data_IF_337928578568
#
_entry.id   IF_337928578568
#
_cell.length_a   1.000
_cell.length_b   1.000
_cell.length_c   1.000
_cell.angle_alpha   90.00
_cell.angle_beta   90.00
_cell.angle_gamma   90.00
#
_symmetry.space_group_name_H-M   'P 1'
#
loop_
_entity.id
_entity.type
_entity.pdbx_description
1 polymer ?
#
# COMPACT_ATOMS: atom_id res chain seq x y z
N UNK A 1 10.12 19.95 11.35
CA UNK A 1 8.74 19.16 10.50
C UNK A 1 9.81 19.76 9.60
N UNK A 2 9.72 18.30 8.69
CA UNK A 2 10.69 18.31 7.28
C UNK A 2 9.94 17.04 6.45
N UNK A 3 8.18 18.30 6.08
CA UNK A 3 7.21 18.10 5.47
C UNK A 3 7.52 18.69 3.95
N UNK A 4 7.66 17.63 3.21
CA UNK A 4 7.84 18.23 1.01
C UNK A 4 6.44 17.41 0.68
N UNK A 5 5.66 18.39 -0.08
CA UNK A 5 4.86 18.92 -0.57
C UNK A 5 5.27 18.52 -2.69
N UNK A 6 4.70 17.29 -3.20
CA UNK A 6 4.20 17.54 -4.65
C UNK A 6 3.18 16.95 -4.99
N UNK A 7 2.94 17.62 -6.08
CA UNK A 7 1.54 17.22 -6.86
C UNK A 7 1.21 16.20 -7.81
N UNK A 8 0.45 15.10 -8.27
CA UNK A 8 0.60 14.26 -9.23
C UNK A 8 -0.47 14.36 -9.88
N UNK A 9 -0.64 14.39 -11.18
CA UNK A 9 -1.67 14.35 -12.28
C UNK A 9 -1.93 13.26 -12.43
N UNK A 10 -3.26 12.78 -12.04
CA UNK A 10 -3.68 11.33 -11.77
C UNK A 10 -5.01 11.33 -13.27
N UNK A 11 -4.72 11.84 -14.62
CA UNK A 11 -5.83 11.76 -15.57
C UNK A 11 -4.87 10.32 -16.40
N UNK A 12 -4.06 10.23 -16.16
CA UNK A 12 -3.43 8.91 -17.30
C UNK A 12 -3.81 7.52 -16.16
N UNK A 13 -3.12 7.56 -14.96
CA UNK A 13 -4.04 6.53 -14.16
C UNK A 13 -5.51 6.00 -14.33
N UNK A 14 -6.16 7.18 -14.64
CA UNK A 14 -7.51 7.38 -14.54
C UNK A 14 -8.02 6.79 -16.10
N UNK A 15 -7.39 7.48 -16.74
CA UNK A 15 -7.51 6.81 -18.46
C UNK A 15 -7.29 5.01 -18.54
N UNK A 16 -6.58 4.86 -18.23
CA UNK A 16 -6.06 3.72 -17.80
C UNK A 16 -6.71 2.15 -17.39
N UNK A 17 -7.93 2.90 -15.96
CA UNK A 17 -8.15 2.17 -15.65
C UNK A 17 -9.62 2.38 -16.26
N UNK A 18 -10.53 3.23 -17.00
CA UNK A 18 -11.13 3.73 -18.19
C UNK A 18 -10.80 2.56 -19.24
N UNK A 19 -9.99 2.14 -19.30
CA UNK A 19 -9.54 1.25 -20.62
C UNK A 19 -9.32 0.21 -20.97
N UNK A 20 -9.18 -0.22 -19.49
CA UNK A 20 -8.39 -1.44 -19.03
C UNK A 20 -9.40 -2.32 -17.85
N UNK A 21 -9.87 -1.76 -17.10
CA UNK A 21 -10.50 -1.83 -15.85
C UNK A 21 -11.65 -3.34 -15.70
N UNK A 22 -12.39 -3.17 -17.17
CA UNK A 22 -13.63 -4.31 -17.51
C UNK A 22 -12.80 -5.50 -17.97
N UNK A 23 -11.70 -5.40 -18.36
CA UNK A 23 -11.06 -6.72 -19.25
C UNK A 23 -10.06 -7.42 -18.21
N UNK A 24 -9.38 -6.26 -16.96
CA UNK A 24 -8.98 -6.88 -15.56
C UNK A 24 -9.71 -7.29 -15.00
N UNK A 25 -11.21 -7.16 -14.03
CA UNK A 25 -11.76 -7.66 -13.29
C UNK A 25 -12.37 -8.91 -14.60
N UNK A 26 -12.49 -8.78 -15.86
CA UNK A 26 -13.07 -10.18 -16.21
C UNK A 26 -11.80 -11.63 -16.29
N UNK A 27 -10.68 -10.80 -16.01
CA UNK A 27 -9.40 -11.66 -16.09
C UNK A 27 -9.04 -12.27 -14.76
N UNK A 28 -9.13 -11.21 -13.82
CA UNK A 28 -8.39 -11.33 -12.62
C UNK A 28 -9.91 -11.65 -11.49
N UNK A 29 -10.80 -11.08 -11.76
CA UNK A 29 -11.41 -11.53 -10.93
C UNK A 29 -11.76 -10.69 -9.41
N UNK A 30 -11.00 -9.09 -9.91
CA UNK A 30 -10.83 -7.88 -9.08
C UNK A 30 -11.04 -6.89 -9.89
N UNK A 31 -11.56 -5.51 -9.28
CA UNK A 31 -11.74 -3.84 -10.23
C UNK A 31 -9.99 -3.31 -9.78
N UNK A 32 -9.45 -3.06 -10.76
CA UNK A 32 -8.50 -2.33 -10.66
C UNK A 32 -9.13 -1.06 -10.33
N UNK A 33 -7.82 -0.77 -8.63
CA UNK A 33 -8.03 0.11 -8.16
C UNK A 33 -6.88 0.91 -8.85
N UNK A 34 -6.62 2.50 -7.41
CA UNK A 34 -5.55 2.99 -7.15
C UNK A 34 -4.51 3.02 -6.52
N UNK A 35 -4.91 2.14 -5.70
CA UNK A 35 -3.80 1.51 -4.53
C UNK A 35 -2.85 1.04 -5.09
N UNK A 36 -3.20 -0.09 -6.14
CA UNK A 36 -1.82 -0.86 -6.83
C UNK A 36 -0.95 -0.51 -7.70
N UNK A 37 -1.38 1.01 -7.93
CA UNK A 37 -0.19 1.70 -8.78
C UNK A 37 0.65 2.88 -7.56
N UNK A 38 0.36 3.10 -6.50
CA UNK A 38 0.23 3.40 -5.51
C UNK A 38 1.80 2.87 -5.18
N UNK A 39 1.24 2.03 -4.41
CA UNK A 39 1.75 0.38 -4.16
C UNK A 39 3.27 0.24 -4.49
N UNK A 40 3.10 0.09 -6.39
CA UNK A 40 4.25 -0.33 -7.06
C UNK A 40 5.05 1.25 -7.27
N UNK A 41 4.36 1.82 -7.58
CA UNK A 41 5.50 3.56 -7.33
C UNK A 41 6.33 3.45 -6.04
N UNK A 42 5.53 3.12 -5.34
CA UNK A 42 6.58 3.89 -3.75
C UNK A 42 7.67 2.43 -3.91
N UNK A 43 7.21 1.28 -3.75
CA UNK A 43 7.88 -0.15 -4.30
C UNK A 43 9.43 0.68 -5.13
N UNK A 44 8.85 1.10 -6.58
CA UNK A 44 10.14 1.64 -6.93
C UNK A 44 10.80 2.86 -6.31
N UNK A 45 10.02 3.15 -6.11
CA UNK A 45 10.93 4.52 -4.95
C UNK A 45 11.96 3.96 -4.22
N UNK A 46 11.37 3.36 -3.23
CA UNK A 46 12.62 2.34 -1.78
C UNK A 46 13.46 1.41 -2.59
N UNK A 47 13.37 1.35 -3.95
CA UNK A 47 14.51 0.73 -4.29
C UNK A 47 15.49 1.50 -4.92
N UNK A 48 15.25 2.38 -5.37
CA UNK A 48 16.32 3.71 -6.14
C UNK A 48 16.68 4.42 -4.83
N UNK A 49 16.38 4.24 -3.56
CA UNK A 49 16.61 5.16 -2.13
C UNK A 49 16.18 4.25 -1.19
N UNK A 50 17.61 3.62 -1.25
CA UNK A 50 17.38 2.48 0.00
C UNK A 50 16.88 2.36 1.38
N UNK A 51 18.00 4.05 1.40
CA UNK A 51 18.01 5.02 2.80
C UNK A 51 16.58 5.13 3.35
N UNK A 52 15.68 5.25 2.31
CA UNK A 52 14.40 5.60 2.94
C UNK A 52 13.38 3.99 3.42
N UNK A 53 13.95 2.87 2.82
CA UNK A 53 13.76 1.61 3.92
C UNK A 53 14.18 1.50 4.48
N UNK A 54 15.78 1.90 5.36
CA UNK A 54 16.11 1.98 6.57
C UNK A 54 15.21 2.35 7.60
N UNK A 55 15.38 1.16 8.92
CA UNK A 55 15.05 2.08 9.72
C UNK A 55 16.53 2.19 10.91
N UNK A 56 16.18 3.14 11.69
CA UNK A 56 17.38 3.60 13.01
C UNK A 56 17.36 2.34 13.95
N UNK A 57 18.48 1.80 14.51
CA UNK A 57 17.81 1.16 15.78
C UNK A 57 19.12 1.21 17.06
N UNK A 58 18.79 2.25 17.92
CA UNK A 58 20.35 2.99 18.64
C UNK A 58 20.84 3.78 18.21
N UNK A 59 22.43 2.94 17.70
CA UNK A 59 23.30 4.05 16.82
C UNK A 59 23.55 3.10 15.30
N UNK A 60 22.57 2.18 15.09
CA UNK A 60 23.29 1.25 13.78
C UNK A 60 21.64 1.69 12.86
N UNK A 61 22.12 1.69 11.45
CA UNK A 61 20.98 1.78 10.56
C UNK A 61 20.78 0.42 9.85
N UNK A 62 19.81 -0.17 9.99
CA UNK A 62 19.47 -1.31 9.64
C UNK A 62 18.67 -1.48 8.47
N UNK A 63 19.12 -1.78 7.01
CA UNK A 63 18.92 -1.91 5.62
C UNK A 63 17.78 -2.83 5.43
N UNK A 64 16.79 -2.73 4.89
CA UNK A 64 15.97 -3.95 5.03
C UNK A 64 15.95 -4.11 3.32
N UNK A 65 15.96 -5.42 3.12
CA UNK A 65 15.75 -6.01 1.53
C UNK A 65 14.74 -6.58 1.38
N UNK A 66 13.47 -6.42 1.99
CA UNK A 66 12.40 -6.34 1.72
C UNK A 66 11.46 -5.32 1.66
N UNK A 67 10.53 -5.37 1.01
CA UNK A 67 9.38 -4.26 0.92
C UNK A 67 8.05 -4.38 1.40
N UNK A 68 8.08 -4.36 2.47
CA UNK A 68 6.68 -4.37 3.64
C UNK A 68 6.03 -3.11 3.74
N UNK A 69 5.06 -2.73 3.59
CA UNK A 69 4.30 -1.95 3.26
C UNK A 69 2.84 -1.54 3.74
N UNK A 70 2.77 -0.75 4.75
CA UNK A 70 1.35 -0.45 5.76
C UNK A 70 0.74 -0.26 5.17
N UNK A 71 -0.58 -0.17 4.92
CA UNK A 71 -1.59 0.21 4.15
C UNK A 71 -2.97 0.88 5.23
N UNK A 72 -2.79 2.15 5.77
CA UNK A 72 -4.01 2.31 6.53
C UNK A 72 -5.54 1.98 6.01
N UNK A 73 -6.15 1.38 6.83
CA UNK A 73 -7.32 1.01 6.42
C UNK A 73 -8.74 1.43 8.06
N UNK A 74 -9.34 2.21 7.29
CA UNK A 74 -10.74 2.57 8.49
C UNK A 74 -11.21 1.58 8.60
N UNK A 75 -11.30 1.34 9.76
CA UNK A 75 -12.56 0.17 10.81
C UNK A 75 -13.53 1.11 11.56
N UNK A 76 -14.93 -0.14 11.71
CA UNK A 76 -15.57 0.87 12.97
C UNK A 76 -14.87 1.10 13.92
N UNK A 77 -13.89 0.36 14.57
CA UNK A 77 -12.92 0.11 15.80
C UNK A 77 -12.54 1.02 15.65
N UNK A 78 -11.56 1.58 15.20
CA UNK A 78 -10.78 2.68 14.65
C UNK A 78 -9.48 2.78 13.39
N UNK A 79 -8.88 3.18 13.38
CA UNK A 79 -8.12 2.99 12.47
C UNK A 79 -6.95 1.79 12.42
N UNK A 80 -6.56 1.10 11.86
CA UNK A 80 -5.51 -0.15 11.31
C UNK A 80 -4.83 0.01 10.69
N UNK A 81 -3.41 -0.64 10.63
CA UNK A 81 -2.11 -0.18 9.65
C UNK A 81 -2.18 -1.80 8.97
N UNK A 82 -2.60 -2.43 8.37
CA UNK A 82 -2.29 -3.95 8.32
C UNK A 82 -1.20 -3.86 7.12
N UNK A 83 -0.24 -4.64 7.67
CA UNK A 83 1.24 -4.46 6.37
C UNK A 83 1.08 -5.84 5.36
N UNK A 84 1.08 -4.96 4.03
CA UNK A 84 1.33 -5.88 2.68
C UNK A 84 2.37 -6.40 2.74
N UNK A 85 3.20 -7.63 2.83
CA UNK A 85 4.58 -8.21 2.95
C UNK A 85 4.74 -8.60 1.18
N UNK A 86 5.93 -8.37 1.34
CA UNK A 86 6.87 -8.54 -0.58
C UNK A 86 6.09 -8.38 -1.49
N UNK A 87 5.73 -6.67 -1.42
CA UNK A 87 4.98 -5.87 -2.48
C UNK A 87 5.74 -5.74 -3.76
N UNK A 88 6.91 -6.19 -3.81
CA UNK A 88 7.71 -6.25 -5.18
C UNK A 88 7.58 -7.23 -6.15
N UNK A 89 7.18 -8.69 -5.42
CA UNK A 89 6.89 -10.03 -5.96
C UNK A 89 5.51 -9.89 -6.61
N UNK A 90 4.41 -9.27 -5.67
CA UNK A 90 3.66 -9.29 -6.32
C UNK A 90 2.70 -8.30 -7.45
N UNK A 91 1.71 -8.91 -7.93
CA UNK A 91 1.25 -8.46 -9.56
C UNK A 91 0.62 -7.29 -9.05
N UNK A 92 -0.25 -6.24 -9.99
CA UNK A 92 -1.10 -5.46 -9.80
C UNK A 92 -2.29 -6.03 -9.12
N UNK A 93 -2.99 -7.46 -9.86
CA UNK A 93 -3.81 -8.12 -9.47
C UNK A 93 -4.30 -8.54 -7.77
N UNK A 94 -3.00 -8.91 -7.43
CA UNK A 94 -2.69 -9.43 -6.32
C UNK A 94 -2.23 -8.61 -5.64
N UNK A 95 -2.28 -7.69 -5.69
CA UNK A 95 -2.10 -6.12 -4.68
C UNK A 95 -3.16 -6.01 -4.58
N UNK A 96 -4.28 -5.59 -5.53
CA UNK A 96 -5.41 -5.61 -4.89
C UNK A 96 -6.37 -6.22 -4.01
N UNK A 97 -5.87 -7.36 -4.68
CA UNK A 97 -6.66 -8.76 -4.01
C UNK A 97 -6.57 -8.98 -2.37
N UNK A 98 -4.75 -8.64 -1.50
CA UNK A 98 -4.57 -8.63 -0.50
C UNK A 98 -5.23 -7.35 -0.04
N UNK A 99 -5.08 -6.35 -0.54
CA UNK A 99 -5.56 -5.33 0.11
C UNK A 99 -7.15 -5.01 0.28
N UNK A 100 -7.88 -5.77 -0.51
CA UNK A 100 -9.51 -6.09 -0.51
C UNK A 100 -9.35 -6.82 0.93
N UNK A 101 -8.85 -8.13 1.04
CA UNK A 101 -8.72 -9.24 2.32
C UNK A 101 -8.62 -8.40 3.18
N UNK A 102 -7.44 -7.71 3.50
CA UNK A 102 -7.11 -6.96 4.77
C UNK A 102 -8.14 -5.70 5.23
N UNK A 103 -8.57 -5.34 4.39
CA UNK A 103 -9.74 -4.43 4.44
C UNK A 103 -10.87 -5.18 5.23
N UNK A 104 -11.50 -6.60 4.37
CA UNK A 104 -12.23 -6.96 5.10
C UNK A 104 -12.33 -7.57 6.49
N UNK A 105 -10.81 -8.01 6.36
CA UNK A 105 -10.68 -8.66 7.93
C UNK A 105 -10.47 -7.71 9.28
N UNK A 106 -9.62 -6.32 8.20
CA UNK A 106 -9.87 -4.70 9.24
C UNK A 106 -11.53 -4.52 9.73
N UNK A 107 -12.50 -4.84 9.00
CA UNK A 107 -13.60 -4.15 9.09
C UNK A 107 -14.13 -5.16 10.04
N UNK A 108 -13.97 -6.77 9.58
CA UNK A 108 -14.64 -7.83 10.44
C UNK A 108 -14.18 -7.93 12.10
N UNK A 109 -12.76 -7.34 12.30
CA UNK A 109 -12.04 -7.34 13.08
C UNK A 109 -11.48 -8.45 13.41
N UNK A 110 -11.05 -9.26 12.40
CA UNK A 110 -10.36 -10.36 12.12
C UNK A 110 -8.99 -10.62 11.25
N UNK A 111 -8.31 -9.06 11.95
CA UNK A 111 -7.17 -8.61 11.73
C UNK A 111 -6.20 -9.62 12.99
N UNK A 112 -5.08 -10.43 12.48
CA UNK A 112 -4.20 -11.03 13.49
C UNK A 112 -3.44 -10.04 13.67
N UNK A 113 -2.19 -10.47 15.09
CA UNK A 113 -1.30 -9.58 15.34
C UNK A 113 -0.38 -9.74 14.04
N UNK A 114 0.18 -11.05 13.59
CA UNK A 114 0.89 -10.43 12.38
C UNK A 114 0.59 -9.82 10.96
N UNK A 115 -0.89 -9.55 10.80
CA UNK A 115 -0.98 -8.51 9.95
C UNK A 115 -0.61 -7.09 10.15
N UNK A 116 -0.56 -6.85 11.57
CA UNK A 116 -0.26 -5.69 12.20
C UNK A 116 0.80 -5.10 12.26
N UNK A 117 2.18 -6.67 12.72
CA UNK A 117 3.29 -5.99 13.29
C UNK A 117 4.14 -6.31 11.73
N UNK A 118 5.02 -5.26 11.95
CA UNK A 118 6.37 -5.42 10.24
C UNK A 118 6.60 -5.01 9.06
N UNK A 119 5.78 -3.67 9.29
CA UNK A 119 6.24 -2.81 8.31
C UNK A 119 7.08 -1.64 8.25
N UNK A 120 7.46 -1.59 7.28
CA UNK A 120 8.95 -0.62 7.23
C UNK A 120 8.85 0.17 6.78
N UNK A 121 7.54 0.68 6.35
CA UNK A 121 7.39 2.30 5.42
C UNK A 121 5.47 2.07 6.21
N UNK A 122 4.89 3.10 6.89
CA UNK A 122 3.23 3.19 6.16
C UNK A 122 3.38 3.87 5.27
N UNK A 123 2.37 3.85 4.32
CA UNK A 123 1.66 4.81 3.35
C UNK A 123 0.11 5.04 3.92
N UNK A 124 0.56 6.37 4.55
CA UNK A 124 -0.70 7.26 4.83
C UNK A 124 -1.45 7.41 3.71
N UNK A 125 -3.20 7.03 3.95
CA UNK A 125 -3.82 6.82 3.04
C UNK A 125 -4.52 7.92 3.28
N UNK A 126 -4.69 9.15 3.17
CA UNK A 126 -5.13 10.27 3.91
C UNK A 126 -6.82 10.36 2.82
N UNK A 127 -6.91 9.58 2.35
CA UNK A 127 -8.44 9.99 0.78
C UNK A 127 -9.79 9.47 1.70
N UNK A 128 -9.73 9.42 2.79
CA UNK A 128 -11.30 8.47 3.27
C UNK A 128 -11.47 10.00 4.46
N UNK A 129 -11.14 10.45 4.89
CA UNK A 129 -10.83 11.38 5.98
C UNK A 129 -11.24 13.04 4.75
N UNK A 130 -11.98 13.40 4.39
CA UNK A 130 -12.76 15.01 4.07
C UNK A 130 -12.51 15.60 4.96
N UNK A 131 -11.61 16.38 5.34
CA UNK A 131 -11.73 17.88 5.03
C UNK A 131 -12.06 18.83 4.14
#
# INVERSE_FOLDING_TARGET
MLTTFNEVNMKPIMDLRKQYGDAFEKRHGIRLGFMSFYVKAVVEALKRYPEVNASIDGDDVVYHNYFDVSMAVSTPRGLVTPVLRDVDLLGMADIEKNIKELALKGRDGKLTVDDLIGGTSPLPTAASSGL
#
